data_IF_582382847906
#
_entry.id   IF_582382847906
#
_cell.length_a   1.000
_cell.length_b   1.000
_cell.length_c   1.000
_cell.angle_alpha   90.00
_cell.angle_beta   90.00
_cell.angle_gamma   90.00
#
_symmetry.space_group_name_H-M   'P 1'
#
loop_
_entity.id
_entity.type
_entity.pdbx_description
1 polymer ?
#
# COMPACT_ATOMS: atom_id res chain seq x y z
N UNK A 1 -16.22 19.62 112.22
CA UNK A 1 -14.98 19.04 112.92
C UNK A 1 -13.55 18.34 112.55
N UNK A 2 -12.39 18.84 112.75
CA UNK A 2 -10.99 18.43 111.78
C UNK A 2 -10.89 18.18 110.08
N UNK A 3 -10.64 19.26 109.44
CA UNK A 3 -9.72 19.31 108.80
C UNK A 3 -8.44 18.15 108.19
N UNK A 4 -8.79 18.17 106.93
CA UNK A 4 -7.49 17.80 106.16
C UNK A 4 -7.45 18.00 105.11
N UNK A 5 -5.96 18.61 104.69
CA UNK A 5 -5.81 19.72 103.83
C UNK A 5 -5.09 18.52 102.71
N UNK A 6 -5.58 19.11 101.51
CA UNK A 6 -4.51 18.16 100.19
C UNK A 6 -4.19 19.21 98.89
N UNK A 7 -3.01 19.90 99.06
CA UNK A 7 -2.61 21.33 98.14
C UNK A 7 -2.87 20.69 96.55
N UNK A 8 -3.62 21.34 96.22
CA UNK A 8 -3.52 21.48 94.71
C UNK A 8 -2.54 21.38 93.50
N UNK A 9 -3.04 20.64 92.42
CA UNK A 9 -2.21 20.98 91.17
C UNK A 9 -3.47 21.03 90.23
N UNK A 10 -3.19 22.07 89.39
CA UNK A 10 -4.77 21.50 88.28
C UNK A 10 -4.79 20.71 87.42
N UNK A 11 -5.83 20.15 87.02
CA UNK A 11 -6.06 19.16 86.11
C UNK A 11 -5.20 19.31 84.68
N UNK A 12 -5.17 18.18 83.93
CA UNK A 12 -3.84 17.57 83.47
C UNK A 12 -3.86 17.59 82.17
N UNK A 13 -2.39 17.78 81.61
CA UNK A 13 -2.35 17.63 80.29
C UNK A 13 -3.07 15.96 80.20
N UNK A 14 -3.32 15.65 78.73
CA UNK A 14 -3.61 14.28 78.44
C UNK A 14 -3.43 14.44 76.85
N UNK A 15 -2.15 13.91 76.52
CA UNK A 15 -1.37 13.65 74.93
C UNK A 15 -1.94 12.06 74.95
N UNK A 16 -2.54 11.97 73.85
CA UNK A 16 -2.24 10.58 73.20
C UNK A 16 -3.78 9.96 72.76
N UNK A 17 -4.38 9.94 71.52
CA UNK A 17 -5.17 9.25 71.46
C UNK A 17 -5.79 9.90 69.60
N UNK A 18 -4.92 9.58 68.77
CA UNK A 18 -5.45 9.71 67.57
C UNK A 18 -7.01 9.07 67.06
N UNK A 19 -7.97 9.83 66.78
CA UNK A 19 -9.03 8.98 66.77
C UNK A 19 -9.14 8.91 65.26
N UNK A 20 -9.04 7.56 64.78
CA UNK A 20 -9.25 6.85 63.18
C UNK A 20 -10.45 7.04 62.59
N UNK A 21 -11.53 7.47 62.47
CA UNK A 21 -12.52 7.77 61.55
C UNK A 21 -12.33 6.57 61.37
N UNK A 22 -12.77 5.58 61.46
CA UNK A 22 -13.19 4.37 60.55
C UNK A 22 -14.25 4.73 59.49
N UNK A 23 -14.03 4.88 58.08
CA UNK A 23 -14.34 4.78 56.88
C UNK A 23 -14.92 3.33 56.54
N UNK A 24 -15.96 3.42 57.05
CA UNK A 24 -16.76 1.86 56.60
C UNK A 24 -16.77 1.68 54.77
N UNK A 25 -15.65 1.10 54.07
CA UNK A 25 -15.41 0.88 52.57
C UNK A 25 -16.58 -0.12 53.21
N UNK A 26 -17.79 0.44 51.98
CA UNK A 26 -18.95 -0.42 51.46
C UNK A 26 -18.54 -0.93 50.14
N UNK A 27 -18.11 -2.38 50.61
CA UNK A 27 -17.77 -3.13 49.41
C UNK A 27 -18.79 -3.17 48.39
N UNK A 28 -18.26 -2.18 47.38
CA UNK A 28 -19.15 -2.27 46.01
C UNK A 28 -19.08 -3.77 45.15
N UNK A 29 -19.99 -4.60 46.00
CA UNK A 29 -19.35 -5.98 44.56
C UNK A 29 -18.72 -5.16 43.22
N UNK A 30 -17.78 -5.74 42.60
CA UNK A 30 -16.76 -5.89 41.66
C UNK A 30 -17.72 -6.98 41.11
N UNK A 31 -18.40 -6.37 39.86
CA UNK A 31 -19.06 -6.77 38.77
C UNK A 31 -18.40 -7.44 38.09
N UNK A 32 -17.97 -8.54 37.72
CA UNK A 32 -16.75 -9.25 36.76
C UNK A 32 -17.63 -9.64 35.75
N UNK A 33 -17.53 -8.56 34.53
CA UNK A 33 -18.25 -8.73 33.29
C UNK A 33 -17.10 -9.31 33.06
N UNK A 34 -17.07 -10.27 32.98
CA UNK A 34 -16.77 -11.44 31.95
C UNK A 34 -17.37 -10.71 30.59
N UNK A 35 -16.65 -10.25 30.20
CA UNK A 35 -16.46 -9.65 28.18
C UNK A 35 -16.38 -11.19 27.59
N UNK A 36 -17.31 -11.69 27.24
CA UNK A 36 -17.57 -12.76 25.95
C UNK A 36 -17.00 -11.53 25.22
N UNK A 37 -15.52 -11.68 24.64
CA UNK A 37 -14.84 -11.31 23.59
C UNK A 37 -15.38 -12.25 22.53
N UNK A 38 -16.43 -11.88 21.57
CA UNK A 38 -16.93 -12.05 20.63
C UNK A 38 -15.84 -11.86 19.78
N UNK A 39 -15.04 -12.62 19.50
CA UNK A 39 -14.32 -12.56 18.82
C UNK A 39 -15.10 -12.07 16.90
N UNK A 40 -14.80 -10.86 16.85
CA UNK A 40 -15.20 -10.29 15.65
C UNK A 40 -15.03 -11.39 14.67
N UNK A 41 -16.48 -11.28 13.85
CA UNK A 41 -16.47 -11.98 12.83
C UNK A 41 -15.24 -11.99 11.47
N UNK A 42 -14.62 -13.18 11.28
CA UNK A 42 -13.89 -12.69 10.57
C UNK A 42 -14.64 -12.44 9.35
N UNK A 43 -14.46 -11.16 8.68
CA UNK A 43 -14.45 -10.22 7.42
C UNK A 43 -14.53 -11.24 5.80
N UNK A 44 -15.64 -11.56 5.03
CA UNK A 44 -15.41 -12.31 4.09
C UNK A 44 -15.17 -11.07 2.91
N UNK A 45 -14.57 -11.21 1.96
CA UNK A 45 -14.10 -10.64 0.17
C UNK A 45 -14.73 -9.08 0.52
N UNK A 46 -16.33 -8.97 0.31
CA UNK A 46 -17.17 -8.32 0.09
C UNK A 46 -17.37 -7.35 1.26
N UNK A 47 -16.55 -7.53 2.30
CA UNK A 47 -15.98 -6.20 2.82
C UNK A 47 -15.52 -5.38 2.46
N UNK A 48 -15.85 -3.78 2.67
CA UNK A 48 -15.25 -2.71 2.35
C UNK A 48 -13.76 -2.77 1.77
N UNK A 49 -13.65 -2.80 3.35
CA UNK A 49 -12.09 -3.25 3.40
C UNK A 49 -10.95 -4.23 2.92
N UNK A 50 -11.72 -5.41 3.24
CA UNK A 50 -11.06 -5.78 2.16
C UNK A 50 -11.20 -6.60 0.63
N UNK A 51 -12.20 -5.68 0.53
CA UNK A 51 -12.24 -5.44 -1.07
C UNK A 51 -11.49 -4.19 -1.67
N UNK A 52 -10.74 -3.25 -0.78
CA UNK A 52 -10.13 -2.55 -1.03
C UNK A 52 -8.73 -3.30 -1.24
N UNK A 53 -8.14 -3.55 -0.06
CA UNK A 53 -7.09 -4.46 0.10
C UNK A 53 -6.88 -5.45 -0.99
N UNK A 54 -8.10 -6.48 -0.95
CA UNK A 54 -7.97 -6.72 -2.58
C UNK A 54 -7.39 -6.61 -4.08
N UNK A 55 -8.03 -5.21 -4.53
CA UNK A 55 -7.81 -4.18 -5.20
C UNK A 55 -6.71 -3.62 -5.43
N UNK A 56 -6.13 -3.41 -4.33
CA UNK A 56 -4.62 -3.06 -4.12
C UNK A 56 -3.54 -4.45 -4.74
N UNK A 57 -4.07 -5.37 -4.35
CA UNK A 57 -2.73 -6.24 -4.70
C UNK A 57 -2.85 -6.89 -5.50
N UNK A 58 -4.40 -6.70 -6.34
CA UNK A 58 -4.78 -7.38 -7.75
C UNK A 58 -3.84 -6.17 -8.80
N UNK A 59 -4.00 -4.80 -8.04
CA UNK A 59 -3.10 -3.34 -8.80
C UNK A 59 -1.91 -3.72 -8.86
N UNK A 60 -1.08 -4.31 -7.66
CA UNK A 60 0.46 -4.50 -7.61
C UNK A 60 0.76 -5.26 -8.80
N UNK A 61 0.19 -6.75 -9.38
CA UNK A 61 0.49 -7.30 -10.26
C UNK A 61 -0.17 -6.96 -11.59
N UNK A 62 -0.61 -6.13 -12.00
CA UNK A 62 -1.43 -6.03 -13.09
C UNK A 62 -0.70 -4.21 -13.75
N UNK A 63 0.13 -3.66 -12.86
CA UNK A 63 0.03 -2.19 -12.96
C UNK A 63 1.33 -1.55 -11.79
N UNK A 64 1.57 -2.85 -11.11
CA UNK A 64 3.23 -2.38 -10.16
C UNK A 64 2.82 -0.94 -9.48
N UNK A 65 1.79 -1.47 -9.00
CA UNK A 65 0.81 0.00 -7.69
C UNK A 65 -0.16 -0.43 -6.94
N UNK A 66 -0.50 0.00 -5.68
CA UNK A 66 -1.62 -0.03 -5.11
C UNK A 66 -2.03 0.60 -5.43
N UNK A 67 -2.58 1.60 -6.27
CA UNK A 67 -3.36 2.72 -6.42
C UNK A 67 -3.73 2.22 -7.99
N UNK A 68 -4.80 1.37 -7.43
CA UNK A 68 -5.62 0.35 -9.20
C UNK A 68 -6.73 1.83 -9.19
N UNK A 69 -6.87 3.00 -8.70
CA UNK A 69 -8.06 3.98 -9.07
C UNK A 69 -6.96 4.80 -10.37
N UNK A 70 -5.47 4.48 -10.42
CA UNK A 70 -4.78 4.89 -11.41
C UNK A 70 -4.96 4.66 -13.27
N UNK A 71 -5.70 3.25 -12.86
CA UNK A 71 -5.99 3.06 -14.14
C UNK A 71 -7.28 3.08 -14.61
N UNK A 72 -8.07 3.66 -14.44
CA UNK A 72 -9.49 4.07 -15.44
C UNK A 72 -9.01 4.07 -16.24
N UNK A 73 -8.13 5.32 -16.87
CA UNK A 73 -7.88 5.84 -17.76
C UNK A 73 -7.12 4.84 -18.88
N UNK A 74 -6.40 4.15 -18.24
CA UNK A 74 -5.23 2.89 -19.06
C UNK A 74 -6.48 2.33 -20.45
N UNK A 75 -5.45 2.40 -21.94
CA UNK A 75 -6.24 1.76 -22.88
C UNK A 75 -5.28 1.50 -23.68
N UNK A 76 -4.66 0.38 -24.05
CA UNK A 76 -4.08 0.10 -24.75
C UNK A 76 -3.57 -1.22 -25.59
N UNK A 77 -3.59 -1.48 -27.26
CA UNK A 77 -3.24 -3.26 -27.75
C UNK A 77 -2.10 -3.52 -27.13
N UNK A 78 -2.10 -4.47 -26.66
CA UNK A 78 -0.88 -4.79 -26.16
C UNK A 78 -0.70 -5.96 -26.79
N UNK A 79 -0.72 -6.15 -28.30
CA UNK A 79 -0.61 -7.34 -29.21
C UNK A 79 -0.78 -8.45 -28.65
N UNK A 80 -1.42 -8.96 -27.74
CA UNK A 80 -1.73 -10.38 -27.21
C UNK A 80 -3.28 -10.68 -27.72
N UNK A 81 -3.74 -10.25 -29.19
CA UNK A 81 -5.08 -10.66 -29.67
C UNK A 81 -6.02 -10.32 -29.22
N UNK A 82 -6.18 -9.99 -28.05
CA UNK A 82 -7.40 -9.61 -27.46
C UNK A 82 -8.08 -7.92 -27.74
N UNK A 83 -7.20 -6.95 -28.78
CA UNK A 83 -7.44 -5.79 -29.19
C UNK A 83 -6.95 -4.81 -27.96
N UNK A 84 -7.78 -3.58 -27.92
CA UNK A 84 -7.44 -2.87 -26.60
C UNK A 84 -7.97 -3.45 -25.68
N UNK A 85 -6.46 -3.14 -24.53
CA UNK A 85 -7.33 -3.55 -23.15
C UNK A 85 -7.04 -2.43 -22.22
N UNK A 86 -8.05 -2.38 -21.59
CA UNK A 86 -8.13 -1.13 -20.78
C UNK A 86 -8.84 -0.79 -19.63
N UNK A 87 -8.75 0.13 -18.58
CA UNK A 87 -9.31 0.11 -17.16
C UNK A 87 -8.93 -0.57 -16.24
N UNK A 88 -9.61 -0.52 -15.03
CA UNK A 88 -9.17 -1.35 -13.77
C UNK A 88 -9.05 -2.94 -13.53
N UNK A 89 -9.12 -3.63 -14.58
CA UNK A 89 -9.02 -5.13 -14.85
C UNK A 89 -8.97 -5.55 -16.01
N UNK A 90 -8.46 -4.54 -16.87
CA UNK A 90 -8.04 -5.27 -18.42
C UNK A 90 -9.01 -5.39 -19.06
N UNK A 91 -10.26 -4.43 -19.23
CA UNK A 91 -11.32 -5.18 -20.22
C UNK A 91 -10.93 -4.77 -21.98
N UNK A 92 -11.32 -5.71 -22.59
CA UNK A 92 -10.90 -6.01 -23.80
C UNK A 92 -11.71 -5.98 -24.74
N UNK A 93 -11.27 -5.00 -26.10
CA UNK A 93 -12.60 -4.85 -27.23
C UNK A 93 -12.62 -6.11 -27.71
N UNK A 94 -11.65 -7.36 -27.74
CA UNK A 94 -12.25 -8.63 -28.52
C UNK A 94 -12.61 -9.90 -27.81
N UNK A 95 -13.01 -9.11 -26.23
CA UNK A 95 -13.29 -10.29 -25.49
C UNK A 95 -14.78 -10.01 -24.67
N UNK A 96 -15.59 -9.14 -25.80
CA UNK A 96 -16.98 -9.08 -25.29
C UNK A 96 -17.13 -8.43 -23.81
N UNK A 97 -16.27 -8.36 -22.74
CA UNK A 97 -16.28 -7.36 -21.25
C UNK A 97 -16.48 -5.66 -22.05
N UNK A 98 -15.18 -5.40 -22.48
CA UNK A 98 -15.61 -4.19 -23.08
C UNK A 98 -16.89 -3.16 -23.66
N UNK A 99 -17.05 -4.47 -24.60
CA UNK A 99 -18.84 -3.67 -25.22
C UNK A 99 -19.90 -3.35 -24.11
N UNK A 100 -19.88 -4.82 -22.95
CA UNK A 100 -20.82 -4.39 -22.19
C UNK A 100 -20.83 -3.87 -21.40
N UNK A 101 -19.56 -2.99 -21.23
CA UNK A 101 -19.35 -2.15 -19.67
C UNK A 101 -19.54 -0.76 -20.69
N UNK A 102 -18.95 -0.65 -21.88
CA UNK A 102 -19.27 0.43 -22.78
C UNK A 102 -21.28 0.50 -23.30
N UNK A 103 -21.79 -0.46 -22.91
CA UNK A 103 -23.38 -0.54 -23.01
C UNK A 103 -24.02 -0.20 -21.69
N UNK A 104 -23.52 -0.98 -20.48
CA UNK A 104 -24.18 -0.29 -19.40
C UNK A 104 -23.93 1.30 -19.34
N UNK A 105 -22.92 1.80 -19.50
CA UNK A 105 -22.12 3.06 -19.30
C UNK A 105 -23.24 4.08 -19.39
N UNK A 106 -23.56 3.55 -21.07
CA UNK A 106 -24.62 4.44 -21.96
C UNK A 106 -25.86 4.35 -21.39
N UNK A 107 -26.32 2.91 -21.03
CA UNK A 107 -27.84 3.31 -20.73
C UNK A 107 -27.07 4.35 -19.33
N UNK A 108 -26.75 4.25 -18.40
CA UNK A 108 -26.14 5.29 -17.53
C UNK A 108 -26.25 6.41 -17.79
N UNK A 109 -25.51 6.56 -18.55
CA UNK A 109 -25.02 7.87 -19.00
C UNK A 109 -25.49 7.94 -20.82
N UNK A 110 -26.44 8.25 -21.41
CA UNK A 110 -26.91 7.73 -22.66
C UNK A 110 -25.82 8.97 -23.72
N UNK A 111 -25.46 10.32 -23.27
CA UNK A 111 -24.84 11.49 -24.14
C UNK A 111 -23.35 11.27 -24.10
N UNK A 112 -22.72 10.23 -23.22
CA UNK A 112 -21.33 10.18 -23.30
C UNK A 112 -20.53 10.03 -24.49
N UNK A 113 -18.65 9.95 -24.07
CA UNK A 113 -18.02 10.05 -25.42
C UNK A 113 -17.56 8.65 -26.05
N UNK A 114 -18.54 7.38 -25.15
CA UNK A 114 -18.03 6.20 -25.70
C UNK A 114 -19.04 5.68 -25.94
N UNK A 115 -20.40 6.29 -26.56
CA UNK A 115 -21.73 6.06 -27.29
C UNK A 115 -21.52 5.98 -28.25
N UNK A 116 -20.91 6.79 -29.33
CA UNK A 116 -21.07 6.78 -30.46
C UNK A 116 -19.85 5.35 -31.09
N UNK A 117 -18.99 4.79 -30.31
CA UNK A 117 -18.48 3.42 -30.73
C UNK A 117 -19.01 2.21 -30.68
N UNK A 118 -20.03 2.35 -29.93
CA UNK A 118 -21.31 1.31 -29.44
C UNK A 118 -21.12 0.39 -30.64
N UNK A 119 -21.57 1.10 -32.25
CA UNK A 119 -21.46 0.08 -33.73
C UNK A 119 -20.16 -0.27 -33.72
N UNK A 120 -19.20 -0.13 -33.79
CA UNK A 120 -17.94 -0.43 -33.97
C UNK A 120 -17.59 -1.63 -32.71
N UNK A 121 -17.72 -1.35 -31.41
CA UNK A 121 -17.35 -2.55 -30.38
C UNK A 121 -17.86 -4.03 -30.49
N UNK A 122 -19.11 -3.40 -31.25
CA UNK A 122 -20.28 -4.52 -31.68
C UNK A 122 -19.56 -5.42 -32.74
N UNK A 123 -19.04 -4.69 -33.62
CA UNK A 123 -18.52 -5.63 -34.99
C UNK A 123 -16.66 -6.00 -34.21
N UNK A 124 -16.03 -5.62 -33.91
CA UNK A 124 -15.07 -6.18 -33.75
C UNK A 124 -14.58 -7.11 -32.24
N UNK A 125 -16.38 -7.01 -31.84
CA UNK A 125 -15.99 -7.95 -30.60
C UNK A 125 -15.82 -9.80 -31.11
N UNK A 126 -14.76 -10.58 -30.73
CA UNK A 126 -14.53 -11.53 -30.57
C UNK A 126 -13.19 -11.57 -31.72
N UNK A 127 -12.33 -10.35 -31.94
CA UNK A 127 -11.27 -10.45 -32.56
C UNK A 127 -10.31 -8.96 -32.41
N UNK A 128 -9.35 -8.94 -32.46
CA UNK A 128 -8.09 -7.91 -32.44
C UNK A 128 -8.20 -6.68 -33.09
N UNK A 129 -9.47 -6.40 -33.86
CA UNK A 129 -9.88 -5.30 -34.90
C UNK A 129 -9.82 -3.93 -34.41
N UNK A 130 -9.24 -2.76 -34.95
CA UNK A 130 -9.46 -1.55 -34.11
C UNK A 130 -10.06 -0.71 -35.16
N UNK A 131 -11.21 -1.46 -36.33
CA UNK A 131 -11.97 -0.73 -37.19
C UNK A 131 -13.43 -0.05 -36.44
N UNK A 132 -13.25 1.13 -36.87
CA UNK A 132 -14.33 2.07 -36.29
C UNK A 132 -14.33 2.45 -34.82
N UNK A 133 -12.83 2.26 -34.40
CA UNK A 133 -12.75 2.98 -33.23
C UNK A 133 -11.67 3.83 -32.88
N UNK A 134 -10.49 3.56 -34.23
CA UNK A 134 -9.52 4.49 -34.58
C UNK A 134 -9.73 5.71 -35.20
N UNK A 135 -9.26 6.54 -34.67
CA UNK A 135 -8.23 7.32 -33.96
C UNK A 135 -8.50 7.60 -32.71
N UNK A 136 -10.19 8.00 -32.39
CA UNK A 136 -10.61 8.63 -31.64
C UNK A 136 -10.72 7.71 -30.40
N UNK A 137 -10.73 6.58 -29.87
CA UNK A 137 -11.79 5.72 -29.28
C UNK A 137 -10.89 5.73 -28.06
N UNK A 138 -9.46 5.91 -27.83
CA UNK A 138 -8.22 6.03 -26.59
C UNK A 138 -8.79 7.62 -26.46
N UNK A 139 -8.66 8.63 -26.87
CA UNK A 139 -8.91 9.59 -26.41
C UNK A 139 -10.61 10.01 -25.44
N UNK A 140 -11.36 9.44 -25.99
CA UNK A 140 -12.88 9.44 -25.62
C UNK A 140 -12.77 8.51 -24.39
N UNK A 141 -12.17 7.39 -24.09
CA UNK A 141 -11.72 6.72 -23.06
C UNK A 141 -11.21 7.41 -22.04
N UNK A 142 -10.09 8.43 -22.28
CA UNK A 142 -9.27 8.79 -21.05
C UNK A 142 -10.44 10.25 -21.05
N UNK A 143 -11.20 10.84 -21.75
CA UNK A 143 -12.33 11.75 -21.61
C UNK A 143 -13.32 11.20 -20.65
N UNK A 144 -13.59 9.93 -20.41
CA UNK A 144 -14.98 9.30 -19.93
C UNK A 144 -14.34 9.06 -18.79
N UNK A 145 -12.83 8.21 -18.56
CA UNK A 145 -12.24 7.64 -16.95
C UNK A 145 -12.05 9.10 -16.04
N UNK A 146 -12.04 10.35 -16.83
CA UNK A 146 -12.19 11.48 -15.91
C UNK A 146 -13.89 11.74 -15.12
N UNK A 147 -14.37 10.67 -15.73
CA UNK A 147 -15.64 11.30 -14.67
C UNK A 147 -16.23 10.08 -13.80
N UNK A 148 -17.07 10.69 -12.83
CA UNK A 148 -17.08 9.52 -11.63
C UNK A 148 -18.15 8.59 -12.00
N UNK A 149 -18.94 8.48 -13.29
CA UNK A 149 -19.93 8.11 -14.14
C UNK A 149 -19.50 6.89 -14.58
N UNK A 150 -18.35 6.90 -15.74
CA UNK A 150 -17.43 5.97 -16.10
C UNK A 150 -16.52 5.23 -14.91
N UNK A 151 -16.04 5.53 -14.17
CA UNK A 151 -15.12 5.02 -12.73
C UNK A 151 -16.51 3.93 -12.39
N UNK A 152 -17.64 4.65 -12.05
CA UNK A 152 -18.85 3.72 -11.31
C UNK A 152 -18.90 2.61 -12.36
N UNK A 153 -19.31 2.96 -13.98
CA UNK A 153 -19.16 1.82 -14.36
C UNK A 153 -18.42 0.53 -14.64
N UNK A 154 -17.02 0.93 -14.42
CA UNK A 154 -15.98 0.09 -14.61
C UNK A 154 -15.91 -0.84 -13.35
N UNK A 155 -16.06 -0.17 -12.20
CA UNK A 155 -16.98 -0.64 -10.91
C UNK A 155 -17.23 -1.53 -11.06
N UNK A 156 -18.52 -1.74 -11.55
CA UNK A 156 -19.95 -2.48 -11.68
C UNK A 156 -19.65 -4.00 -12.59
N UNK A 157 -19.05 -3.20 -13.79
CA UNK A 157 -18.37 -4.35 -14.61
C UNK A 157 -17.52 -5.93 -14.00
N UNK A 158 -16.56 -4.99 -13.27
CA UNK A 158 -15.56 -5.79 -12.36
C UNK A 158 -16.05 -6.71 -11.47
N UNK A 159 -17.46 -6.02 -11.20
CA UNK A 159 -17.92 -6.37 -9.94
C UNK A 159 -18.81 -7.59 -10.27
N UNK A 160 -19.45 -7.54 -11.48
CA UNK A 160 -20.79 -8.53 -11.83
C UNK A 160 -19.60 -9.24 -12.57
N UNK A 161 -18.99 -9.43 -13.59
CA UNK A 161 -18.02 -10.29 -13.98
C UNK A 161 -17.29 -11.11 -13.87
N UNK A 162 -16.22 -10.71 -12.28
CA UNK A 162 -15.18 -11.07 -11.48
C UNK A 162 -15.48 -11.13 -10.33
N UNK A 163 -15.85 -10.34 -9.44
CA UNK A 163 -15.74 -10.11 -8.45
C UNK A 163 -16.78 -10.84 -7.31
N UNK A 164 -17.73 -10.94 -7.94
CA UNK A 164 -19.33 -11.35 -7.41
C UNK A 164 -19.49 -12.60 -7.31
N UNK A 165 -19.23 -12.88 -8.96
CA UNK A 165 -18.96 -14.86 -9.29
C UNK A 165 -17.91 -15.41 -8.05
N UNK A 166 -16.12 -14.97 -8.45
CA UNK A 166 -15.81 -15.44 -7.56
C UNK A 166 -15.88 -15.71 -5.85
N UNK A 167 -16.08 -14.87 -5.34
CA UNK A 167 -16.11 -14.67 -3.83
C UNK A 167 -17.73 -15.41 -3.90
N UNK A 168 -18.37 -15.60 -4.52
CA UNK A 168 -19.75 -16.65 -4.50
C UNK A 168 -19.25 -18.33 -4.21
N UNK A 169 -18.46 -18.29 -5.57
CA UNK A 169 -17.95 -19.60 -5.80
C UNK A 169 -16.90 -20.07 -4.66
N UNK A 170 -16.20 -19.12 -4.05
CA UNK A 170 -15.62 -18.91 -2.81
C UNK A 170 -16.26 -19.36 -1.60
N UNK A 171 -17.18 -18.69 -0.96
CA UNK A 171 -18.18 -18.54 -0.37
C UNK A 171 -18.59 -20.16 0.11
N UNK A 172 -19.22 -20.18 -1.23
CA UNK A 172 -20.22 -22.42 -1.41
C UNK A 172 -18.94 -23.38 -1.31
N UNK A 173 -17.44 -22.99 -1.29
CA UNK A 173 -16.17 -23.61 -1.42
C UNK A 173 -16.10 -24.08 0.04
N UNK A 174 -16.55 -22.67 1.17
CA UNK A 174 -16.52 -22.55 2.53
C UNK A 174 -15.07 -21.95 2.32
N UNK A 175 -14.47 -20.96 1.62
CA UNK A 175 -12.96 -20.98 1.98
C UNK A 175 -13.58 -18.93 2.65
N UNK A 176 -12.43 -18.97 3.62
CA UNK A 176 -12.20 -17.91 3.56
C UNK A 176 -11.67 -16.55 3.08
N UNK A 177 -11.30 -15.22 3.26
CA UNK A 177 -11.22 -14.21 2.97
C UNK A 177 -9.88 -14.41 1.94
N UNK A 178 -8.73 -15.29 2.28
CA UNK A 178 -7.42 -15.39 1.22
C UNK A 178 -7.95 -16.51 -0.12
N UNK A 179 -8.29 -17.32 0.67
CA UNK A 179 -9.26 -18.45 -0.84
C UNK A 179 -10.36 -17.53 -1.58
N UNK A 180 -11.41 -16.69 -1.22
CA UNK A 180 -11.94 -15.64 -1.99
C UNK A 180 -11.35 -14.66 -2.91
N UNK A 181 -9.67 -14.03 -2.37
CA UNK A 181 -9.17 -13.50 -2.78
C UNK A 181 -8.23 -14.15 -4.06
N UNK A 182 -7.91 -15.33 -3.55
CA UNK A 182 -7.33 -16.21 -4.55
C UNK A 182 -8.34 -16.75 -5.96
N UNK A 183 -9.59 -16.82 -6.06
CA UNK A 183 -10.46 -17.22 -6.59
C UNK A 183 -10.37 -15.95 -7.33
N UNK A 184 -11.12 -14.28 -6.59
CA UNK A 184 -10.72 -13.60 -7.12
C UNK A 184 -9.52 -12.81 -8.39
N UNK A 185 -8.51 -13.38 -8.20
CA UNK A 185 -7.37 -12.86 -8.90
C UNK A 185 -6.96 -13.91 -9.73
N UNK A 186 -7.63 -15.34 -10.22
CA UNK A 186 -7.48 -16.43 -10.92
C UNK A 186 -8.85 -15.87 -12.25
N UNK A 187 -9.71 -15.50 -11.34
CA UNK A 187 -10.36 -15.12 -12.62
C UNK A 187 -10.51 -13.71 -13.17
N UNK A 188 -9.75 -12.76 -12.50
CA UNK A 188 -9.28 -11.66 -13.57
C UNK A 188 -8.42 -12.34 -14.25
N UNK A 189 -7.08 -12.86 -13.71
CA UNK A 189 -6.33 -13.52 -15.27
C UNK A 189 -6.79 -14.30 -16.13
N UNK A 190 -7.96 -15.14 -15.24
CA UNK A 190 -7.98 -16.67 -16.20
C UNK A 190 -9.65 -16.74 -17.12
N UNK A 191 -10.50 -15.58 -17.01
CA UNK A 191 -11.85 -15.65 -16.81
C UNK A 191 -12.47 -16.72 -16.10
N UNK A 192 -13.94 -16.78 -16.19
CA UNK A 192 -14.47 -17.81 -15.79
C UNK A 192 -14.03 -19.06 -16.18
N UNK A 193 -14.00 -19.29 -17.26
CA UNK A 193 -13.49 -20.45 -17.80
C UNK A 193 -12.05 -21.15 -17.27
N UNK A 194 -10.86 -20.18 -16.79
CA UNK A 194 -9.76 -20.48 -16.39
C UNK A 194 -10.04 -20.74 -14.87
N UNK A 195 -10.68 -19.98 -14.05
CA UNK A 195 -10.62 -20.18 -12.65
C UNK A 195 -11.51 -21.97 -12.41
N UNK A 196 -12.83 -22.06 -13.67
CA UNK A 196 -13.38 -23.31 -13.01
C UNK A 196 -12.31 -24.80 -13.85
N UNK A 197 -11.64 -24.35 -14.86
CA UNK A 197 -9.99 -25.26 -14.81
C UNK A 197 -9.36 -25.46 -13.22
N UNK A 198 -8.80 -24.30 -12.69
CA UNK A 198 -8.38 -24.63 -12.25
C UNK A 198 -8.54 -24.97 -10.81
N UNK A 199 -9.60 -24.46 -10.90
CA UNK A 199 -10.66 -25.02 -9.26
C UNK A 199 -11.22 -26.82 -9.21
N UNK A 200 -11.24 -27.15 -10.64
CA UNK A 200 -11.70 -28.50 -10.94
C UNK A 200 -10.33 -29.57 -10.77
N UNK A 201 -9.11 -28.71 -11.29
CA UNK A 201 -7.82 -29.41 -10.69
C UNK A 201 -7.40 -29.31 -9.13
N UNK A 202 -7.63 -28.25 -8.35
CA UNK A 202 -7.74 -28.17 -7.28
C UNK A 202 -8.68 -29.60 -6.76
N UNK A 203 -9.88 -29.71 -6.64
CA UNK A 203 -10.24 -30.36 -6.45
C UNK A 203 -10.27 -31.89 -6.37
N UNK A 204 -9.00 -32.20 -7.15
CA UNK A 204 -8.83 -33.87 -7.81
C UNK A 204 -8.01 -33.90 -6.96
N UNK A 205 -7.02 -33.06 -6.48
CA UNK A 205 -6.24 -33.28 -4.88
C UNK A 205 -6.00 -33.19 -3.72
N UNK A 206 -7.28 -32.08 -3.26
CA UNK A 206 -7.79 -31.58 -1.85
C UNK A 206 -9.36 -31.28 -2.11
N UNK A 207 -10.05 -31.88 -1.14
CA UNK A 207 -11.70 -31.49 -0.67
C UNK A 207 -11.69 -30.42 -0.46
N UNK A 208 -12.25 -29.21 -0.93
CA UNK A 208 -12.70 -27.88 -0.48
C UNK A 208 -13.67 -28.13 1.43
N UNK A 209 -13.11 -27.17 2.10
CA UNK A 209 -13.92 -27.00 3.28
C UNK A 209 -15.23 -27.19 3.60
N UNK A 210 -16.12 -26.83 2.42
CA UNK A 210 -17.67 -27.01 2.45
C UNK A 210 -17.70 -28.64 2.42
N UNK A 211 -16.77 -29.64 1.54
CA UNK A 211 -16.49 -30.56 1.79
C UNK A 211 -15.85 -31.67 2.98
N UNK A 212 -15.36 -31.18 3.89
CA UNK A 212 -14.87 -31.54 5.06
C UNK A 212 -13.38 -31.32 4.54
N UNK A 213 -12.81 -30.90 3.99
CA UNK A 213 -11.46 -30.80 3.65
C UNK A 213 -10.32 -29.90 4.68
N UNK A 214 -9.41 -29.73 4.76
CA UNK A 214 -8.32 -28.65 5.15
C UNK A 214 -8.10 -27.63 4.46
N UNK A 215 -8.46 -26.17 4.74
CA UNK A 215 -8.37 -25.05 3.64
C UNK A 215 -7.12 -24.68 3.64
N UNK A 216 -6.10 -25.21 4.18
CA UNK A 216 -4.69 -24.87 3.22
C UNK A 216 -4.02 -26.13 3.03
N UNK A 217 -4.52 -26.99 2.59
CA UNK A 217 -4.25 -28.13 2.02
C UNK A 217 -4.94 -27.88 0.62
N UNK A 218 -6.30 -27.66 0.49
CA UNK A 218 -7.50 -27.41 -0.26
C UNK A 218 -6.55 -25.61 -1.35
N UNK A 219 -5.98 -24.80 -0.74
CA UNK A 219 -5.34 -23.53 -1.31
C UNK A 219 -3.85 -23.68 -1.70
N UNK A 220 -3.58 -24.85 -1.17
CA UNK A 220 -1.94 -25.63 -1.93
C UNK A 220 -2.25 -25.79 -3.11
N UNK A 221 -3.46 -27.10 -3.30
CA UNK A 221 -3.91 -27.35 -4.49
C UNK A 221 -4.46 -26.37 -5.66
N UNK A 222 -4.91 -25.73 -5.11
CA UNK A 222 -5.44 -24.37 -5.96
C UNK A 222 -4.28 -23.53 -6.51
N UNK A 223 -3.64 -23.22 -5.85
CA UNK A 223 -2.68 -22.48 -6.20
C UNK A 223 -1.68 -23.13 -7.02
N UNK A 224 -1.37 -24.50 -6.69
CA UNK A 224 -0.50 -24.98 -7.53
C UNK A 224 -0.81 -25.38 -8.81
N UNK A 225 -2.65 -25.81 -8.82
CA UNK A 225 -3.26 -25.61 -10.27
C UNK A 225 -3.04 -24.36 -10.97
N UNK A 226 -3.41 -23.55 -10.66
CA UNK A 226 -3.04 -22.01 -10.68
C UNK A 226 -1.63 -21.50 -11.70
N UNK A 227 -0.72 -22.22 -10.92
CA UNK A 227 0.58 -22.03 -11.63
C UNK A 227 0.97 -22.43 -12.57
N UNK A 228 0.16 -23.49 -12.83
CA UNK A 228 0.04 -24.90 -14.37
C UNK A 228 -0.62 -23.92 -14.63
N UNK A 229 -1.84 -23.46 -14.83
CA UNK A 229 -2.48 -22.56 -16.04
C UNK A 229 -1.77 -21.28 -16.52
N UNK A 230 -1.02 -20.31 -15.39
CA UNK A 230 -0.48 -19.53 -16.02
C UNK A 230 1.01 -19.53 -16.73
N UNK A 231 1.47 -20.94 -16.70
CA UNK A 231 2.55 -21.55 -17.94
C UNK A 231 2.19 -22.15 -18.86
N UNK A 232 0.46 -21.78 -19.32
CA UNK A 232 0.42 -22.43 -20.37
C UNK A 232 0.62 -21.07 -21.41
N UNK A 233 0.51 -20.30 -21.30
CA UNK A 233 0.31 -18.60 -21.97
C UNK A 233 2.16 -17.56 -21.86
N UNK A 234 2.93 -17.76 -22.51
CA UNK A 234 4.13 -17.38 -22.46
C UNK A 234 4.18 -16.33 -21.89
N UNK A 235 2.55 -15.40 -22.21
CA UNK A 235 2.95 -13.65 -21.18
C UNK A 235 2.50 -14.06 -19.99
N UNK A 236 2.56 -15.06 -19.40
CA UNK A 236 1.44 -15.04 -18.38
C UNK A 236 3.17 -16.30 -17.27
N UNK A 237 4.18 -16.55 -17.79
CA UNK A 237 5.26 -17.26 -17.22
C UNK A 237 5.78 -16.53 -15.56
N UNK A 238 5.54 -15.51 -15.16
CA UNK A 238 5.63 -14.87 -14.24
C UNK A 238 4.50 -15.32 -13.04
N UNK A 239 5.48 -15.89 -12.38
CA UNK A 239 3.96 -16.49 -11.05
C UNK A 239 4.28 -15.77 -10.21
N UNK A 240 5.05 -15.09 -9.50
CA UNK A 240 5.35 -14.14 -8.35
C UNK A 240 3.99 -13.45 -7.79
N UNK A 241 2.48 -13.36 -8.24
CA UNK A 241 1.33 -12.95 -7.95
C UNK A 241 1.31 -14.18 -7.40
N UNK A 242 1.38 -15.36 -7.23
CA UNK A 242 1.43 -16.66 -6.72
C UNK A 242 2.49 -16.96 -5.31
N UNK A 243 3.30 -16.96 -5.76
CA UNK A 243 4.41 -17.70 -4.60
C UNK A 243 5.20 -16.65 -4.32
N UNK A 244 4.79 -15.39 -4.22
CA UNK A 244 5.44 -14.31 -3.91
C UNK A 244 4.54 -13.39 -3.05
N UNK A 245 3.23 -13.47 -3.57
CA UNK A 245 2.12 -13.31 -2.33
C UNK A 245 1.26 -13.94 -2.09
N UNK A 246 0.40 -14.68 -2.95
CA UNK A 246 -0.45 -15.49 -1.78
C UNK A 246 -0.51 -16.64 -1.31
N UNK A 247 0.92 -17.26 -1.73
CA UNK A 247 1.64 -18.27 -1.28
C UNK A 247 2.20 -17.64 0.01
N UNK A 248 2.82 -16.65 0.37
CA UNK A 248 3.08 -16.25 1.29
C UNK A 248 1.79 -15.70 2.78
N UNK A 249 1.04 -14.85 1.92
CA UNK A 249 -0.22 -14.86 3.02
C UNK A 249 -0.43 -16.00 3.60
N UNK A 250 -0.50 -17.18 2.42
CA UNK A 250 -0.85 -18.70 3.10
C UNK A 250 0.47 -19.23 4.13
N UNK A 251 1.15 -19.28 3.56
CA UNK A 251 2.24 -19.94 4.40
C UNK A 251 2.40 -19.26 5.80
N UNK A 252 1.83 -17.92 6.10
CA UNK A 252 1.82 -17.00 7.29
C UNK A 252 0.63 -17.69 7.99
N UNK A 253 -0.32 -18.57 7.68
CA UNK A 253 -1.71 -18.74 8.28
C UNK A 253 -2.70 -17.72 8.25
N UNK A 254 -2.61 -16.20 7.23
CA UNK A 254 -3.29 -15.55 7.63
C UNK A 254 -4.45 -15.57 6.53
N UNK A 255 -5.68 -16.48 6.57
CA UNK A 255 -6.52 -17.26 5.93
C UNK A 255 -7.78 -15.93 5.76
N UNK A 256 -7.37 -14.79 7.16
CA UNK A 256 -8.83 -13.69 6.69
C UNK A 256 -7.90 -12.80 6.43
N UNK A 257 -7.31 -12.80 5.22
CA UNK A 257 -5.88 -11.38 5.10
C UNK A 257 -5.90 -10.20 5.27
N UNK A 258 -5.91 -10.55 6.89
CA UNK A 258 -5.43 -9.22 7.55
C UNK A 258 -4.41 -8.21 7.81
N UNK A 259 -3.81 -7.00 7.81
CA UNK A 259 -3.23 -6.43 8.15
C UNK A 259 -2.74 -6.58 9.14
N UNK A 260 -1.09 -6.18 9.00
CA UNK A 260 -0.08 -5.96 8.14
C UNK A 260 0.09 -6.83 6.94
N UNK A 261 0.20 -6.46 5.55
CA UNK A 261 0.35 -7.55 4.44
C UNK A 261 1.89 -7.13 3.95
N UNK A 262 2.44 -7.72 3.71
CA UNK A 262 4.09 -7.44 3.02
C UNK A 262 4.09 -9.17 1.86
N UNK A 263 4.28 -8.18 0.65
CA UNK A 263 4.82 -9.41 -0.37
C UNK A 263 5.86 -8.32 -1.59
N UNK A 264 6.10 -9.63 -3.02
CA UNK A 264 6.42 -9.09 -3.85
C UNK A 264 5.71 -9.74 -4.89
N UNK A 265 5.82 -8.48 -5.98
CA UNK A 265 5.66 -9.13 -7.62
C UNK A 265 6.39 -8.42 -8.50
N UNK A 266 7.02 -9.47 -9.35
CA UNK A 266 7.98 -8.59 -10.47
C UNK A 266 9.22 -8.16 -9.24
N UNK A 267 9.61 -8.63 -8.10
CA UNK A 267 10.93 -8.14 -7.37
C UNK A 267 10.56 -6.97 -6.33
N UNK A 268 9.62 -6.27 -6.91
CA UNK A 268 8.97 -5.37 -5.99
C UNK A 268 8.52 -5.40 -5.13
N UNK A 269 8.85 -5.33 -4.21
CA UNK A 269 7.84 -5.34 -2.49
C UNK A 269 6.93 -4.19 -2.53
N UNK A 270 5.88 -4.75 -1.53
CA UNK A 270 4.68 -4.53 -1.75
C UNK A 270 4.22 -4.18 -0.24
N UNK A 271 3.22 -3.68 0.60
CA UNK A 271 2.96 -3.54 2.14
C UNK A 271 1.64 -2.77 1.80
N UNK A 272 0.59 -3.28 2.84
CA UNK A 272 -0.75 -2.36 3.58
C UNK A 272 -0.35 -2.54 5.08
N UNK A 273 0.19 -1.47 5.86
CA UNK A 273 0.23 -1.65 6.68
C UNK A 273 -0.95 -1.97 8.18
N UNK A 274 -1.98 -1.15 7.76
CA UNK A 274 -3.01 -0.73 8.44
C UNK A 274 -4.13 -0.98 7.64
N UNK A 275 -5.43 -1.25 7.77
CA UNK A 275 -6.97 -1.55 6.62
C UNK A 275 -7.00 -0.07 6.31
N UNK A 276 -6.77 -0.37 4.85
CA UNK A 276 -7.56 0.99 3.93
C UNK A 276 -8.52 1.65 4.60
N UNK A 277 -9.07 2.90 4.23
CA UNK A 277 -10.24 3.46 4.12
C UNK A 277 -11.23 3.43 2.86
N UNK A 278 -12.33 2.46 3.32
CA UNK A 278 -13.08 2.08 1.54
C UNK A 278 -13.56 3.62 0.76
N UNK A 279 -13.39 3.84 -0.68
CA UNK A 279 -13.53 4.88 -0.76
C UNK A 279 -12.41 6.36 -1.18
N UNK A 280 -11.61 6.28 0.18
CA UNK A 280 -10.25 7.01 -0.49
C UNK A 280 -9.45 6.66 -1.66
N UNK A 281 -9.16 7.13 -2.46
CA UNK A 281 -7.94 6.94 -3.11
C UNK A 281 -6.58 7.23 -2.14
N UNK A 282 -6.18 5.57 -2.43
CA UNK A 282 -4.63 5.44 -1.66
C UNK A 282 -4.07 6.87 -1.79
N UNK A 283 -4.43 7.33 -3.54
CA UNK A 283 -3.48 8.50 -3.97
C UNK A 283 -2.70 7.77 -4.66
N UNK A 284 -1.84 8.06 -5.75
CA UNK A 284 -0.36 7.23 -6.36
C UNK A 284 0.53 6.99 -5.41
N UNK A 285 0.75 5.40 -5.49
CA UNK A 285 2.13 5.34 -4.60
C UNK A 285 2.99 6.55 -4.17
N UNK A 286 3.17 6.69 -2.81
CA UNK A 286 4.14 7.52 -2.35
C UNK A 286 5.50 7.23 -2.56
N UNK A 287 5.55 6.14 -3.12
CA UNK A 287 7.22 5.17 -3.39
C UNK A 287 7.55 6.04 -4.82
N UNK A 288 6.16 6.97 -5.31
CA UNK A 288 6.55 6.95 -7.13
C UNK A 288 6.47 8.64 -7.67
N UNK A 289 5.45 9.13 -6.06
CA UNK A 289 6.17 10.69 -6.37
C UNK A 289 6.85 11.54 -6.05
N UNK A 290 7.24 12.10 -6.42
CA UNK A 290 9.03 12.74 -6.05
C UNK A 290 8.57 14.16 -5.51
N UNK A 291 9.07 14.40 -4.18
CA UNK A 291 8.48 15.45 -3.39
C UNK A 291 9.45 16.40 -3.04
N UNK A 292 10.61 16.02 -3.47
CA UNK A 292 12.41 17.07 -2.85
C UNK A 292 12.67 18.03 -4.18
N UNK A 293 12.27 17.74 -5.04
CA UNK A 293 12.56 18.88 -6.40
C UNK A 293 12.50 20.10 -6.43
N UNK A 294 13.23 21.07 -6.41
CA UNK A 294 13.55 22.35 -6.69
C UNK A 294 13.00 23.00 -5.36
N UNK A 295 12.59 21.82 -4.23
CA UNK A 295 12.40 22.50 -2.60
C UNK A 295 13.66 23.29 -2.18
N UNK A 296 13.10 24.35 -1.34
CA UNK A 296 14.83 24.82 -0.57
C UNK A 296 14.99 24.12 0.15
N UNK A 297 16.66 24.54 0.31
CA UNK A 297 17.62 23.57 0.52
C UNK A 297 18.86 24.10 1.98
N UNK A 298 19.14 23.61 2.32
CA UNK A 298 20.18 24.01 3.47
C UNK A 298 21.49 23.19 3.82
N UNK A 299 21.88 23.47 4.11
CA UNK A 299 23.58 22.35 4.17
C UNK A 299 24.38 22.90 5.76
N UNK A 300 25.12 21.88 6.14
CA UNK A 300 26.05 22.45 7.35
C UNK A 300 27.36 23.43 6.79
N UNK A 301 27.97 22.64 5.05
CA UNK A 301 28.83 23.89 4.71
C UNK A 301 28.29 23.86 3.65
N UNK A 302 29.69 23.87 2.32
CA UNK A 302 29.72 23.76 1.09
C UNK A 302 31.20 23.96 0.60
N UNK A 303 31.70 23.29 -0.13
CA UNK A 303 33.15 23.03 -0.33
C UNK A 303 33.43 24.66 -1.12
N UNK A 304 32.54 24.93 -2.19
CA UNK A 304 32.87 26.80 -2.50
C UNK A 304 31.30 26.95 -2.97
N UNK A 305 31.33 28.06 -3.84
CA UNK A 305 30.00 29.09 -3.93
C UNK A 305 29.60 28.66 -4.61
N UNK A 306 29.76 27.41 -5.63
CA UNK A 306 28.79 26.63 -6.68
C UNK A 306 28.42 25.18 -6.67
N UNK A 307 28.80 24.80 -5.59
CA UNK A 307 28.60 23.13 -5.09
C UNK A 307 27.36 23.39 -3.93
N UNK A 308 26.61 24.24 -3.68
CA UNK A 308 25.52 24.75 -2.77
C UNK A 308 24.26 23.51 -3.18
N UNK A 309 23.82 23.69 -1.91
CA UNK A 309 22.79 22.41 -1.51
C UNK A 309 21.05 22.37 -2.51
N UNK A 310 21.51 23.61 -2.83
CA UNK A 310 19.97 23.39 -4.39
C UNK A 310 20.37 22.63 -5.63
N UNK A 311 21.77 21.95 -5.41
CA UNK A 311 22.19 21.11 -6.66
C UNK A 311 21.85 19.83 -5.98
N UNK A 312 21.19 19.22 -5.03
CA UNK A 312 21.25 18.02 -4.95
C UNK A 312 19.64 17.80 -5.03
N UNK A 313 18.46 18.89 -5.78
CA UNK A 313 17.36 18.63 -5.82
C UNK A 313 16.77 19.37 -7.05
N UNK A 314 18.59 19.58 -8.55
CA UNK A 314 17.52 20.31 -9.00
C UNK A 314 17.07 19.28 -10.29
N UNK A 315 17.54 18.24 -10.48
CA UNK A 315 16.82 17.08 -11.31
C UNK A 315 17.98 17.63 -12.25
N UNK A 316 19.23 17.76 -12.01
CA UNK A 316 20.82 17.68 -12.91
C UNK A 316 21.53 16.84 -12.49
N UNK A 317 22.09 15.51 -12.66
CA UNK A 317 23.18 14.91 -12.51
C UNK A 317 24.39 15.61 -13.01
N UNK A 318 24.37 16.15 -13.48
CA UNK A 318 25.94 17.14 -14.22
C UNK A 318 26.27 18.22 -12.62
N UNK A 319 25.03 18.51 -11.96
CA UNK A 319 25.45 19.49 -10.97
C UNK A 319 25.22 18.42 -9.30
N UNK A 320 26.41 19.16 -7.97
CA UNK A 320 26.22 18.66 -6.63
C UNK A 320 26.07 19.66 -5.60
N UNK A 321 25.77 19.48 -5.11
CA UNK A 321 25.75 19.41 -3.13
C UNK A 321 27.46 18.92 -2.69
N UNK A 322 28.57 20.04 -2.68
CA UNK A 322 29.73 18.73 -1.41
C UNK A 322 29.19 19.98 -0.76
N UNK A 323 29.63 19.04 0.81
CA UNK A 323 30.18 19.46 1.57
C UNK A 323 31.72 20.05 1.71
N UNK A 324 32.46 21.23 2.84
CA UNK A 324 33.47 21.68 3.52
C UNK A 324 34.10 20.08 3.43
N UNK A 325 35.36 19.94 2.84
CA UNK A 325 36.07 18.87 3.43
C UNK A 325 36.86 18.79 4.36
N UNK A 326 37.27 17.88 4.77
CA UNK A 326 37.86 17.34 6.42
C UNK A 326 37.32 17.38 7.45
N UNK A 327 36.32 17.33 7.36
CA UNK A 327 34.92 17.74 8.20
C UNK A 327 33.95 17.21 8.54
N UNK A 328 33.74 16.04 9.45
CA UNK A 328 32.67 15.30 10.20
C UNK A 328 31.88 15.91 11.68
N UNK A 329 30.84 15.61 12.08
CA UNK A 329 29.63 15.56 10.58
C UNK A 329 29.36 16.54 9.65
N UNK A 330 28.62 16.37 8.84
CA UNK A 330 27.96 17.19 7.56
C UNK A 330 26.75 16.80 7.27
N UNK A 331 25.99 17.41 6.94
CA UNK A 331 24.37 17.25 6.70
C UNK A 331 23.94 18.24 5.79
N UNK A 332 22.74 17.84 5.10
CA UNK A 332 22.11 18.76 3.90
C UNK A 332 20.31 18.49 4.28
N UNK A 333 19.61 19.20 4.12
CA UNK A 333 18.15 19.63 4.61
C UNK A 333 17.57 19.55 3.50
N UNK A 334 16.23 19.25 3.08
CA UNK A 334 15.21 19.74 2.52
C UNK A 334 13.81 19.96 2.97
N UNK A 335 13.20 21.39 2.57
CA UNK A 335 12.00 22.02 3.30
C UNK A 335 10.91 21.37 2.03
N UNK A 336 10.34 20.00 2.88
CA UNK A 336 9.37 19.27 1.82
C UNK A 336 8.00 20.18 2.17
N UNK A 337 7.69 21.26 2.98
CA UNK A 337 6.29 21.87 3.02
C UNK A 337 5.36 21.46 4.55
N UNK A 338 4.15 21.97 4.45
CA UNK A 338 3.43 21.93 5.76
C UNK A 338 3.41 20.57 6.51
N UNK A 339 3.76 19.42 5.99
CA UNK A 339 4.13 18.29 6.23
C UNK A 339 3.82 17.72 5.14
N UNK A 340 4.96 16.14 5.44
CA UNK A 340 5.05 15.27 4.08
C UNK A 340 5.16 13.95 4.35
N UNK A 341 4.63 13.09 4.18
CA UNK A 341 4.80 11.86 4.42
C UNK A 341 6.00 11.45 3.41
N UNK A 342 7.35 10.69 3.77
CA UNK A 342 8.41 10.07 2.66
C UNK A 342 8.41 8.98 2.86
N UNK A 343 7.94 8.46 2.05
CA UNK A 343 8.30 6.74 1.66
C UNK A 343 9.20 6.15 1.25
N UNK A 344 9.89 7.06 0.35
CA UNK A 344 10.84 6.61 -0.53
C UNK A 344 12.31 7.60 -0.63
N UNK A 345 13.48 7.24 -0.22
CA UNK A 345 14.54 8.38 -0.52
C UNK A 345 15.89 7.52 -1.22
N UNK A 346 16.48 8.07 -2.34
CA UNK A 346 17.14 7.88 -3.21
C UNK A 346 18.30 8.51 -3.14
N UNK A 347 19.40 7.93 -3.08
CA UNK A 347 20.58 9.07 -3.25
C UNK A 347 21.63 8.88 -3.97
N UNK A 348 21.77 9.77 -4.91
CA UNK A 348 22.97 9.61 -5.85
C UNK A 348 24.19 10.48 -5.37
N UNK A 349 25.24 8.88 -5.17
CA UNK A 349 26.39 10.03 -4.70
C UNK A 349 27.64 10.08 -5.93
N UNK A 350 28.29 11.49 -5.52
CA UNK A 350 29.49 11.21 -6.51
C UNK A 350 30.97 10.51 -5.67
N UNK A 351 31.78 10.77 -6.10
CA UNK A 351 32.61 9.88 -5.85
C UNK A 351 33.40 10.22 -4.10
N UNK A 352 32.77 10.81 -3.69
CA UNK A 352 32.94 11.70 -2.28
C UNK A 352 31.54 11.21 -2.30
N UNK A 353 31.43 10.43 -0.92
CA UNK A 353 30.41 9.81 -0.79
C UNK A 353 30.22 9.40 0.90
N UNK A 354 29.30 9.52 2.09
CA UNK A 354 29.11 9.27 3.13
C UNK A 354 29.27 7.94 3.28
N UNK A 355 30.04 7.29 3.71
CA UNK A 355 29.93 5.84 4.42
C UNK A 355 29.22 5.50 5.33
N UNK A 356 29.06 6.43 6.40
CA UNK A 356 28.05 6.53 7.23
C UNK A 356 27.06 7.44 7.68
N UNK A 357 26.01 7.12 7.88
CA UNK A 357 24.93 8.18 7.27
C UNK A 357 23.44 7.90 8.32
N UNK A 358 22.79 9.01 7.95
CA UNK A 358 21.48 8.66 8.78
C UNK A 358 20.52 9.64 7.72
N UNK A 359 19.22 8.90 7.01
CA UNK A 359 18.13 9.39 6.77
C UNK A 359 17.46 9.93 7.80
N UNK A 360 17.01 11.11 8.02
CA UNK A 360 15.93 11.89 9.21
C UNK A 360 14.75 12.62 8.67
N UNK A 361 14.03 12.54 9.44
CA UNK A 361 12.32 13.33 8.98
C UNK A 361 12.34 14.18 11.04
N UNK A 362 12.14 15.82 10.26
CA UNK A 362 11.42 16.88 11.56
C UNK A 362 10.56 17.32 10.96
N UNK A 363 9.62 17.61 11.99
CA UNK A 363 8.52 18.62 11.89
C UNK A 363 9.00 20.26 11.88
N UNK A 364 9.96 20.41 12.79
CA UNK A 364 10.88 21.42 13.26
C UNK A 364 11.96 22.19 13.01
N UNK A 365 12.75 21.24 12.74
CA UNK A 365 14.02 21.04 11.93
C UNK A 365 14.89 21.13 13.53
N UNK A 366 14.47 20.91 14.58
CA UNK A 366 15.72 20.60 15.74
C UNK A 366 15.55 19.65 15.86
N UNK A 367 14.20 18.50 15.99
CA UNK A 367 14.18 17.65 16.61
C UNK A 367 14.25 16.34 15.75
N UNK A 368 14.75 15.29 15.44
CA UNK A 368 15.02 14.58 14.59
C UNK A 368 14.75 13.21 15.07
N UNK A 369 13.87 12.42 13.84
CA UNK A 369 13.76 10.97 14.03
C UNK A 369 14.61 10.46 12.95
N UNK A 370 15.01 9.19 13.32
CA UNK A 370 15.78 8.26 11.94
C UNK A 370 14.43 7.67 11.01
N UNK A 371 14.97 7.72 10.18
CA UNK A 371 14.16 6.84 9.56
C UNK A 371 15.20 5.43 8.36
N UNK A 372 16.42 5.95 8.44
CA UNK A 372 17.21 5.14 8.07
C UNK A 372 18.64 5.28 8.34
N UNK A 373 19.34 4.02 8.79
CA UNK A 373 20.87 4.22 9.39
C UNK A 373 21.77 3.73 8.33
N UNK A 374 22.79 4.07 7.52
CA UNK A 374 24.18 3.15 6.98
C UNK A 374 25.00 3.29 7.71
N UNK A 375 25.86 2.88 7.74
CA UNK A 375 27.16 2.50 8.68
C UNK A 375 28.63 1.94 8.18
N UNK A 376 28.60 1.34 6.91
CA UNK A 376 29.30 0.99 5.76
C UNK A 376 28.83 1.07 4.19
N UNK A 377 28.50 2.70 4.22
CA UNK A 377 28.18 2.75 2.35
C UNK A 377 29.10 2.65 1.34
N UNK A 378 29.28 2.45 0.60
CA UNK A 378 29.68 2.68 -0.37
C UNK A 378 30.04 3.35 -1.83
N UNK A 379 29.10 3.97 -1.67
CA UNK A 379 29.04 5.58 -2.55
C UNK A 379 28.06 4.50 -3.69
N UNK A 380 27.84 5.65 -4.53
CA UNK A 380 27.09 5.07 -5.71
C UNK A 380 25.36 5.37 -5.55
N UNK A 381 24.53 5.04 -5.89
CA UNK A 381 23.52 5.06 -5.29
C UNK A 381 22.53 4.53 -4.29
N UNK A 382 22.32 5.03 -3.43
CA UNK A 382 21.58 4.25 -2.41
C UNK A 382 20.34 4.72 -2.34
N UNK A 383 18.90 3.78 -1.96
CA UNK A 383 17.84 3.40 -2.01
C UNK A 383 17.21 3.18 -0.58
N UNK A 384 16.50 3.99 -0.14
CA UNK A 384 15.97 3.95 1.17
C UNK A 384 14.16 3.47 0.88
N UNK A 385 13.70 2.24 0.73
CA UNK A 385 12.46 2.68 0.54
C UNK A 385 11.82 2.07 1.77
N UNK A 386 9.99 1.93 1.82
CA UNK A 386 9.25 1.56 3.04
C UNK A 386 9.49 2.32 4.47
N UNK A 387 9.74 3.54 4.38
CA UNK A 387 9.90 4.59 4.80
C UNK A 387 8.43 5.27 5.01
N UNK A 388 8.55 5.63 6.61
CA UNK A 388 7.16 6.14 7.07
C UNK A 388 6.96 7.31 7.77
N UNK A 389 8.10 8.19 7.48
CA UNK A 389 8.77 9.60 7.86
C UNK A 389 7.44 10.54 7.83
N UNK A 390 6.73 10.54 9.35
CA UNK A 390 6.08 12.39 8.68
C UNK A 390 7.06 13.02 9.43
N UNK A 391 6.80 14.63 8.71
CA UNK A 391 7.63 15.78 8.94
C UNK A 391 7.38 16.86 7.99
N UNK A 392 8.05 18.17 8.18
CA UNK A 392 8.30 19.17 7.04
C UNK A 392 10.41 18.87 6.05
N UNK A 393 10.74 18.44 7.29
CA UNK A 393 12.46 18.85 6.81
C UNK A 393 12.89 17.55 6.98
N UNK A 394 13.11 16.88 5.58
CA UNK A 394 14.26 15.41 5.37
C UNK A 394 15.88 15.68 5.55
N UNK A 395 16.18 15.07 6.28
CA UNK A 395 17.82 15.53 6.25
C UNK A 395 18.81 14.18 6.36
N UNK A 396 19.99 14.20 5.64
CA UNK A 396 20.84 13.51 5.10
C UNK A 396 22.01 13.77 6.07
N UNK A 397 22.01 13.35 7.40
CA UNK A 397 23.61 13.18 8.72
C UNK A 397 24.55 12.66 8.05
N UNK A 398 25.65 12.48 7.39
CA UNK A 398 26.79 12.44 7.18
C UNK A 398 27.30 12.47 8.58
N UNK A 399 28.10 11.41 9.14
CA UNK A 399 28.28 10.93 10.41
C UNK A 399 30.31 10.12 9.98
N UNK A 400 30.28 9.84 8.83
CA UNK A 400 32.07 9.58 8.33
C UNK A 400 31.93 9.22 7.04
N UNK A 401 32.93 9.79 6.07
CA UNK A 401 33.19 9.85 4.99
C UNK A 401 33.92 8.63 4.29
N UNK A 402 33.38 8.52 3.35
CA UNK A 402 34.12 6.95 2.64
C UNK A 402 35.89 8.04 2.02
N UNK A 403 35.74 8.99 1.83
CA UNK A 403 37.09 9.52 0.97
C UNK A 403 37.45 10.78 2.25
N UNK A 404 38.86 11.20 1.52
CA UNK A 404 39.54 12.21 2.50
C UNK A 404 38.50 13.06 1.99
N UNK A 405 38.10 13.67 1.09
CA UNK A 405 37.04 14.42 1.04
C UNK A 405 35.85 15.05 1.12
N UNK A 406 34.97 15.75 1.03
CA UNK A 406 33.61 15.76 1.83
C UNK A 406 32.87 14.94 1.72
N UNK A 407 31.07 15.41 1.66
CA UNK A 407 30.04 14.45 1.07
C UNK A 407 29.52 15.05 -0.15
N UNK A 408 29.00 14.69 -1.23
CA UNK A 408 28.72 15.16 -2.66
C UNK A 408 27.98 14.03 -2.60
N UNK A 409 26.53 15.49 -2.98
CA UNK A 409 25.56 14.26 -3.67
C UNK A 409 25.17 14.87 -4.70
N UNK A 410 24.75 14.29 -6.33
CA UNK A 410 23.90 14.62 -7.50
C UNK A 410 22.78 14.78 -7.17
N UNK A 411 21.57 14.01 -6.78
CA UNK A 411 20.69 14.11 -6.58
C UNK A 411 19.93 13.82 -5.26
N UNK A 412 19.75 14.14 -4.51
CA UNK A 412 18.66 13.29 -2.92
C UNK A 412 17.21 13.58 -3.49
N UNK A 413 16.76 12.28 -3.74
CA UNK A 413 15.32 12.18 -4.59
C UNK A 413 14.67 12.05 -2.96
N UNK A 414 13.53 12.45 -2.83
CA UNK A 414 12.40 12.10 -1.47
C UNK A 414 11.71 12.19 -2.34
N UNK A 415 10.62 10.60 -2.12
CA UNK A 415 9.44 10.33 -2.63
C UNK A 415 8.50 10.02 -1.43
N UNK A 416 7.36 11.28 -1.49
CA UNK A 416 6.11 10.56 -0.77
C UNK A 416 4.81 11.49 -0.84
N UNK A 417 4.48 11.92 -0.36
CA UNK A 417 2.68 12.94 -0.27
C UNK A 417 2.84 14.13 0.52
N UNK A 418 2.75 15.08 -0.46
CA UNK A 418 2.85 16.55 0.69
C UNK A 418 1.35 16.68 1.00
N UNK A 419 1.50 17.28 1.96
CA UNK A 419 0.11 17.71 3.13
C UNK A 419 -0.55 18.62 1.99
#
# INVERSE_FOLDING_TARGET
MRTHSFKRFGPPSRVAGRIVTALALAAVPATVFLGVGHAAEAADLDDPVKKEIAQQIVSSAENSSLNWRDQFDYIEDIGDGRGYTAGIIGFCSGTHDMLELVEYYTDQVPDNPLAEYLPALREVDGSDSHEGLDPGFTDAWKQAAATTEFQAAQEHERDRVYFNPAVTQAKQDGLRTLGQFAYYDAIVMHGEGGLDSIRADARDHADTPADGGDETEYLNAFLDARVVEMKKEEAHEDTSRVDTAQRVFLDNGNLDLNTPLAWAVYEEPFRIDTDPDPGTDPGPDPAGVLISQHRPTTSSSTEDSTLTADRAVDGNTSTRWASAEGSDPQWIRVDLGAGATVAKVKLTWEAAYAKAYRVQISADGSTWTNLATETAGNGGTDEWSNLNGQGRYLRIYGTARGTTYGYSLYELEAFGKTA
#
